data_IF_897850259856
#
_entry.id   IF_897850259856
#
_cell.length_a   1.000
_cell.length_b   1.000
_cell.length_c   1.000
_cell.angle_alpha   90.00
_cell.angle_beta   90.00
_cell.angle_gamma   90.00
#
_symmetry.space_group_name_H-M   'P 1'
#
loop_
_entity.id
_entity.type
_entity.pdbx_description
1 polymer ?
#
# COMPACT_ATOMS: atom_id res chain seq x y z
N UNK A 1 35.35 -19.43 -10.77
CA UNK A 1 34.29 -19.19 -11.78
C UNK A 1 33.25 -18.68 -10.59
N UNK A 2 33.28 -17.58 -10.41
CA UNK A 2 32.47 -16.78 -9.44
C UNK A 2 30.94 -15.93 -10.22
N UNK A 3 29.73 -16.65 -9.68
CA UNK A 3 28.57 -16.17 -9.09
C UNK A 3 28.24 -14.51 -10.74
N UNK A 4 26.65 -15.31 -10.86
CA UNK A 4 26.18 -14.67 -11.64
C UNK A 4 25.29 -14.33 -10.83
N UNK A 5 25.18 -13.54 -10.01
CA UNK A 5 24.26 -13.07 -8.69
C UNK A 5 23.91 -11.59 -8.76
N UNK A 6 24.55 -10.51 -9.97
CA UNK A 6 24.07 -9.13 -10.07
C UNK A 6 22.60 -9.08 -10.68
N UNK A 7 21.82 -8.94 -9.80
CA UNK A 7 20.62 -7.73 -9.70
C UNK A 7 19.77 -7.64 -10.71
N UNK A 8 19.48 -8.65 -11.63
CA UNK A 8 17.92 -8.10 -12.17
C UNK A 8 17.25 -7.35 -11.62
N UNK A 9 17.40 -6.19 -11.40
CA UNK A 9 16.49 -5.11 -10.88
C UNK A 9 15.14 -6.04 -11.82
N UNK A 10 14.23 -6.10 -11.22
CA UNK A 10 13.14 -6.31 -12.33
C UNK A 10 11.95 -4.64 -12.51
N UNK A 11 12.59 -4.14 -13.87
CA UNK A 11 12.12 -3.74 -14.00
C UNK A 11 10.79 -3.96 -15.04
N UNK A 12 9.41 -4.24 -13.95
CA UNK A 12 8.09 -4.51 -15.21
C UNK A 12 7.54 -3.53 -15.97
N UNK A 13 8.53 -2.49 -15.95
CA UNK A 13 8.26 -1.66 -17.32
C UNK A 13 8.73 -1.99 -18.77
N UNK A 14 9.42 -3.33 -19.03
CA UNK A 14 10.11 -3.46 -20.04
C UNK A 14 9.66 -4.21 -20.95
N UNK A 15 8.69 -5.12 -20.33
CA UNK A 15 7.77 -6.06 -21.71
C UNK A 15 6.52 -5.89 -21.22
N UNK A 16 5.59 -4.90 -21.74
CA UNK A 16 3.99 -4.70 -22.10
C UNK A 16 3.95 -6.18 -22.99
N UNK A 17 3.43 -7.33 -22.52
CA UNK A 17 2.73 -8.00 -23.23
C UNK A 17 1.65 -7.56 -23.98
N UNK A 18 1.07 -8.49 -25.07
CA UNK A 18 0.18 -8.04 -26.19
C UNK A 18 -1.14 -7.92 -25.21
N UNK A 19 -1.31 -8.78 -24.26
CA UNK A 19 -2.68 -8.88 -22.81
C UNK A 19 -2.67 -7.69 -22.59
N UNK A 20 -1.71 -7.15 -21.63
CA UNK A 20 -1.80 -5.26 -21.12
C UNK A 20 -2.26 -4.36 -22.08
N UNK A 21 -1.88 -4.64 -23.70
CA UNK A 21 -2.08 -3.84 -24.31
C UNK A 21 -3.72 -3.97 -24.29
N UNK A 22 -4.43 -4.85 -24.83
CA UNK A 22 -5.54 -5.41 -25.04
C UNK A 22 -6.66 -4.86 -23.72
N UNK A 23 -6.24 -5.40 -22.26
CA UNK A 23 -6.56 -4.79 -21.15
C UNK A 23 -6.37 -3.32 -21.08
N UNK A 24 -6.25 -2.33 -21.29
CA UNK A 24 -5.84 -1.22 -21.51
C UNK A 24 -6.69 -0.77 -22.65
N UNK A 25 -6.57 -1.44 -23.79
CA UNK A 25 -7.70 -1.03 -24.48
C UNK A 25 -9.28 -1.44 -24.32
N UNK A 26 -9.10 -2.43 -23.73
CA UNK A 26 -10.78 -2.43 -22.51
C UNK A 26 -11.26 -1.66 -21.71
N UNK A 27 -10.38 -0.64 -20.85
CA UNK A 27 -10.57 0.24 -20.11
C UNK A 27 -10.70 1.28 -20.71
N UNK A 28 -10.43 1.69 -21.93
CA UNK A 28 -10.44 2.79 -22.75
C UNK A 28 -11.56 2.57 -23.10
N UNK A 29 -12.29 1.50 -23.63
CA UNK A 29 -14.11 1.37 -24.30
C UNK A 29 -14.89 1.42 -23.20
N UNK A 30 -14.61 0.77 -22.29
CA UNK A 30 -15.50 1.31 -20.47
C UNK A 30 -15.30 2.74 -20.30
N UNK A 31 -14.46 3.36 -20.45
CA UNK A 31 -14.34 4.77 -19.46
C UNK A 31 -15.35 6.05 -20.63
N UNK A 32 -14.77 5.40 -22.26
CA UNK A 32 -16.05 5.91 -23.29
C UNK A 32 -17.41 5.79 -22.82
N UNK A 33 -17.83 4.56 -23.07
CA UNK A 33 -19.30 3.78 -22.66
C UNK A 33 -19.74 4.63 -20.97
N UNK A 34 -19.10 4.99 -20.03
CA UNK A 34 -19.21 5.73 -18.82
C UNK A 34 -19.48 7.14 -19.13
N UNK A 35 -18.44 7.62 -19.60
CA UNK A 35 -18.39 9.18 -19.74
C UNK A 35 -19.79 9.06 -21.22
N UNK A 36 -19.96 8.61 -22.13
CA UNK A 36 -21.52 8.06 -22.79
C UNK A 36 -22.89 8.52 -22.09
N UNK A 37 -23.29 7.45 -21.04
CA UNK A 37 -23.91 7.19 -20.40
C UNK A 37 -24.18 8.51 -18.89
N UNK A 38 -22.78 9.03 -18.49
CA UNK A 38 -23.05 10.26 -18.24
C UNK A 38 -23.51 11.58 -18.90
N UNK A 39 -23.14 11.76 -20.20
CA UNK A 39 -23.14 13.05 -20.44
C UNK A 39 -24.35 12.66 -21.77
N UNK A 40 -25.24 11.61 -21.83
CA UNK A 40 -26.66 11.76 -22.97
C UNK A 40 -26.28 11.55 -24.19
N UNK A 41 -24.68 11.87 -24.57
CA UNK A 41 -24.50 12.17 -25.84
C UNK A 41 -24.92 11.21 -27.07
N UNK A 42 -25.36 10.98 -27.66
CA UNK A 42 -25.45 9.35 -28.82
C UNK A 42 -24.24 9.03 -29.64
N UNK A 43 -23.66 10.43 -29.76
CA UNK A 43 -22.35 10.04 -30.67
C UNK A 43 -21.34 9.57 -29.71
N UNK A 44 -21.16 9.25 -28.57
CA UNK A 44 -20.30 8.86 -27.72
C UNK A 44 -20.45 7.15 -27.94
N UNK A 45 -21.13 6.88 -27.98
CA UNK A 45 -21.34 5.24 -28.43
C UNK A 45 -20.91 4.64 -29.45
N UNK A 46 -21.26 5.59 -30.78
CA UNK A 46 -20.40 4.70 -31.92
C UNK A 46 -18.78 5.07 -31.74
N UNK A 47 -18.27 6.26 -30.94
CA UNK A 47 -16.77 6.24 -30.75
C UNK A 47 -16.31 5.39 -29.94
N UNK A 48 -17.17 5.00 -29.31
CA UNK A 48 -16.92 3.64 -27.98
C UNK A 48 -16.66 2.05 -29.20
N UNK A 49 -18.00 2.18 -30.38
CA UNK A 49 -18.16 0.87 -30.74
C UNK A 49 -17.03 1.04 -31.59
N UNK A 50 -16.21 1.53 -32.28
CA UNK A 50 -15.21 1.97 -33.44
C UNK A 50 -13.95 1.48 -32.25
N UNK A 51 -13.34 2.27 -31.57
CA UNK A 51 -12.49 2.06 -30.39
C UNK A 51 -12.60 0.48 -30.17
N UNK A 52 -13.90 -0.43 -29.79
CA UNK A 52 -13.68 -1.62 -29.48
C UNK A 52 -13.07 -2.61 -30.80
N UNK A 53 -13.69 -2.15 -32.01
CA UNK A 53 -13.19 -2.78 -33.25
C UNK A 53 -11.97 -2.18 -33.53
N UNK A 54 -11.24 -1.09 -32.98
CA UNK A 54 -9.91 -1.28 -33.38
C UNK A 54 -9.15 -1.92 -32.11
N UNK A 55 -9.57 -1.78 -31.11
CA UNK A 55 -9.09 -2.41 -29.91
C UNK A 55 -8.80 -4.28 -30.53
N UNK A 56 -9.72 -4.81 -30.80
CA UNK A 56 -9.78 -6.46 -31.46
C UNK A 56 -8.85 -6.55 -32.42
N UNK A 57 -8.74 -5.44 -33.59
CA UNK A 57 -7.36 -5.74 -34.67
C UNK A 57 -6.18 -5.54 -34.68
N UNK A 58 -6.08 -4.03 -33.71
CA UNK A 58 -4.59 -4.17 -33.55
C UNK A 58 -4.27 -3.52 -31.78
N UNK A 59 -4.82 -3.78 -31.19
CA UNK A 59 -4.35 -3.63 -29.81
C UNK A 59 -3.18 -2.95 -29.23
N UNK A 60 -1.91 -3.32 -30.12
CA UNK A 60 -0.71 -2.56 -29.81
C UNK A 60 -0.81 -0.91 -29.85
N UNK A 61 -1.56 -0.67 -30.81
CA UNK A 61 -1.82 0.78 -30.37
C UNK A 61 -1.87 1.63 -29.30
N UNK A 62 -2.62 1.02 -28.47
CA UNK A 62 -3.20 1.33 -26.93
C UNK A 62 -1.90 1.02 -25.90
N UNK A 63 -0.44 0.10 -26.47
CA UNK A 63 0.50 -0.24 -25.56
C UNK A 63 1.15 0.91 -24.90
N UNK A 64 1.28 2.60 -25.67
CA UNK A 64 1.67 3.40 -24.74
C UNK A 64 1.27 3.98 -23.68
N UNK A 65 -0.60 3.86 -24.16
CA UNK A 65 -1.55 4.42 -23.29
C UNK A 65 -1.65 3.43 -22.11
N UNK A 66 -1.66 1.91 -22.04
CA UNK A 66 -1.67 0.68 -21.50
C UNK A 66 -0.66 1.33 -20.33
N UNK A 67 0.57 1.59 -20.62
CA UNK A 67 1.91 1.48 -20.01
C UNK A 67 1.82 2.63 -18.57
N UNK A 68 1.39 3.64 -19.64
CA UNK A 68 0.95 5.02 -18.78
C UNK A 68 0.02 4.81 -17.57
N UNK A 69 -0.91 4.36 -18.10
CA UNK A 69 -2.73 3.61 -16.67
C UNK A 69 -1.76 2.82 -16.06
N UNK A 70 -0.87 1.97 -16.59
CA UNK A 70 -0.62 0.87 -15.42
C UNK A 70 0.41 1.68 -14.30
N UNK A 71 1.45 2.44 -15.07
CA UNK A 71 2.41 3.02 -14.04
C UNK A 71 1.98 3.91 -13.41
N UNK A 72 0.58 4.35 -14.08
CA UNK A 72 -0.21 5.67 -12.50
C UNK A 72 -1.10 4.45 -11.71
N UNK A 73 -1.60 3.60 -12.20
CA UNK A 73 -2.36 2.67 -11.38
C UNK A 73 -1.14 2.07 -10.03
N UNK A 74 0.24 1.37 -10.75
CA UNK A 74 0.87 0.90 -9.64
C UNK A 74 1.35 2.30 -8.72
N UNK A 75 1.87 3.60 -9.24
CA UNK A 75 2.22 4.48 -8.43
C UNK A 75 0.96 5.04 -7.20
N UNK A 76 -0.13 4.88 -7.97
CA UNK A 76 -1.09 5.46 -7.06
C UNK A 76 -1.25 3.91 -6.26
N UNK A 77 -1.05 3.01 -6.09
CA UNK A 77 -1.37 1.54 -5.42
C UNK A 77 -0.20 1.35 -4.21
N UNK A 78 1.21 2.16 -4.53
CA UNK A 78 2.36 2.15 -3.60
C UNK A 78 1.91 3.40 -2.50
N UNK A 79 1.15 4.28 -2.94
CA UNK A 79 0.48 5.61 -2.01
C UNK A 79 -0.66 5.18 -1.01
N UNK A 80 -1.64 4.45 -1.99
CA UNK A 80 -2.63 3.73 -1.46
C UNK A 80 -2.21 2.87 -0.31
N UNK A 81 -1.55 2.02 -0.26
CA UNK A 81 -0.93 0.84 0.91
C UNK A 81 -0.06 2.16 2.17
N UNK A 82 0.26 2.60 1.48
CA UNK A 82 0.70 3.74 3.04
C UNK A 82 -0.64 4.69 3.76
N UNK A 83 -1.21 5.15 2.84
CA UNK A 83 -2.16 5.98 3.10
C UNK A 83 -3.47 4.76 3.86
N UNK A 84 -3.57 4.02 3.55
CA UNK A 84 -4.21 2.76 4.16
C UNK A 84 -3.87 2.41 5.67
N UNK A 85 -2.39 1.91 5.88
CA UNK A 85 -1.19 1.64 7.15
C UNK A 85 -1.57 2.81 7.90
N UNK A 86 -1.80 4.09 7.47
CA UNK A 86 -1.59 5.20 8.00
C UNK A 86 -3.19 5.26 8.73
N UNK A 87 -4.01 5.51 7.98
CA UNK A 87 -5.38 5.67 8.51
C UNK A 87 -6.05 4.02 9.79
N UNK A 88 -4.87 2.73 9.34
CA UNK A 88 -5.61 1.82 9.98
C UNK A 88 -4.54 2.41 11.41
N UNK A 89 -3.72 2.80 11.61
CA UNK A 89 -3.00 3.19 12.90
C UNK A 89 -3.94 4.30 13.60
N UNK A 90 -4.12 5.03 13.24
CA UNK A 90 -4.85 6.23 13.52
C UNK A 90 -6.07 5.70 13.85
N UNK A 91 -7.33 5.01 13.29
CA UNK A 91 -7.92 4.35 13.72
C UNK A 91 -8.39 3.29 14.39
N UNK A 92 -7.49 2.78 14.70
CA UNK A 92 -7.16 1.40 15.84
C UNK A 92 -5.86 1.63 16.72
N UNK A 93 -4.60 2.36 16.52
CA UNK A 93 -3.31 2.28 17.38
C UNK A 93 -3.85 3.65 18.02
N UNK A 94 -3.99 4.58 17.28
CA UNK A 94 -4.09 5.72 18.00
C UNK A 94 -5.38 6.11 19.17
N UNK A 95 -6.20 5.31 18.68
CA UNK A 95 -7.08 5.67 19.97
C UNK A 95 -6.93 4.59 21.25
N UNK A 96 -6.61 3.41 21.12
CA UNK A 96 -6.16 2.57 22.08
C UNK A 96 -4.79 3.34 22.89
N UNK A 97 -4.31 3.80 22.35
CA UNK A 97 -3.11 4.62 23.26
C UNK A 97 -4.08 6.47 23.78
N UNK A 98 -4.74 6.42 23.39
CA UNK A 98 -5.25 7.49 23.96
C UNK A 98 -6.11 7.34 25.48
N UNK A 99 -6.97 6.07 24.88
CA UNK A 99 -7.60 5.66 26.14
C UNK A 99 -6.56 5.45 27.08
N UNK A 100 -5.90 4.86 27.12
CA UNK A 100 -5.05 4.56 28.18
C UNK A 100 -4.45 5.85 28.63
N UNK A 101 -4.09 6.22 28.08
CA UNK A 101 -3.37 7.56 28.47
C UNK A 101 -5.11 8.26 29.32
N UNK A 102 -5.56 8.41 29.02
CA UNK A 102 -6.82 8.86 29.77
C UNK A 102 -6.92 7.86 30.42
N UNK A 103 -7.44 6.71 30.85
CA UNK A 103 -7.05 6.11 32.07
C UNK A 103 -6.15 6.22 33.17
N UNK A 104 -4.75 7.43 32.71
CA UNK A 104 -3.75 7.58 33.88
C UNK A 104 -2.80 6.45 33.89
N UNK A 105 -3.30 5.44 33.19
CA UNK A 105 -2.09 4.41 33.25
C UNK A 105 -0.88 4.79 32.42
N UNK A 106 -0.14 5.90 33.25
CA UNK A 106 1.27 6.05 32.65
C UNK A 106 2.64 4.34 33.02
N UNK A 107 2.28 3.24 31.89
CA UNK A 107 2.47 2.23 31.96
C UNK A 107 4.32 2.45 32.09
N UNK A 108 4.94 3.45 31.23
CA UNK A 108 6.18 4.32 31.16
C UNK A 108 6.86 5.15 32.13
N UNK A 109 5.93 5.49 33.16
CA UNK A 109 6.62 6.55 34.13
C UNK A 109 6.69 8.04 33.26
N UNK A 110 6.68 8.38 32.23
CA UNK A 110 7.29 9.41 31.54
C UNK A 110 6.91 10.41 32.23
N UNK A 111 6.28 11.14 32.43
CA UNK A 111 6.04 12.46 33.68
C UNK A 111 6.68 12.61 34.53
N UNK A 112 7.59 11.08 35.27
CA UNK A 112 8.69 11.49 36.28
C UNK A 112 10.08 11.66 35.77
N UNK A 113 10.01 10.59 34.82
CA UNK A 113 11.28 10.27 33.92
C UNK A 113 11.92 11.98 33.17
N UNK A 114 13.03 12.44 34.17
CA UNK A 114 14.00 13.64 34.02
C UNK A 114 13.41 14.77 34.86
N UNK A 115 12.18 14.70 35.71
CA UNK A 115 11.61 15.29 36.54
C UNK A 115 12.56 15.61 37.80
N UNK A 116 12.68 14.61 37.91
CA UNK A 116 13.00 14.20 40.25
C UNK A 116 14.67 13.66 39.67
N UNK A 117 14.94 13.70 41.03
CA UNK A 117 16.36 13.19 41.06
C UNK A 117 16.07 11.74 41.80
N UNK A 118 15.01 10.96 41.85
CA UNK A 118 14.67 9.42 42.31
C UNK A 118 14.51 8.66 40.83
N UNK A 119 15.08 7.40 40.90
CA UNK A 119 15.32 6.50 39.75
C UNK A 119 13.75 6.29 39.55
N UNK A 120 13.87 5.78 37.81
CA UNK A 120 12.26 5.52 37.60
C UNK A 120 12.41 3.80 38.09
N UNK A 121 12.88 3.61 37.95
CA UNK A 121 13.62 1.57 37.41
C UNK A 121 12.90 1.01 39.33
N UNK A 122 12.27 -0.08 38.80
CA UNK A 122 11.52 -0.07 39.98
C UNK A 122 12.81 -1.34 40.44
N UNK A 123 12.81 -0.87 41.68
CA UNK A 123 13.55 -2.58 42.48
C UNK A 123 13.20 -3.40 42.40
N UNK A 124 13.84 -4.80 41.76
CA UNK A 124 13.43 -5.78 42.03
C UNK A 124 14.02 -6.69 43.29
N UNK A 125 13.66 -6.86 44.37
CA UNK A 125 14.09 -7.10 45.27
C UNK A 125 13.97 -8.36 45.31
N UNK A 126 14.02 -9.54 44.18
CA UNK A 126 14.46 -11.03 43.86
C UNK A 126 15.60 -11.57 44.69
N UNK A 127 14.89 -12.19 45.76
CA UNK A 127 16.11 -13.21 46.29
C UNK A 127 16.19 -14.34 45.38
N UNK A 128 17.93 -14.91 44.79
CA UNK A 128 17.73 -15.36 43.87
C UNK A 128 18.16 -16.76 44.04
N UNK A 129 17.10 -17.74 44.06
CA UNK A 129 17.01 -19.51 44.01
C UNK A 129 17.74 -19.87 43.29
N UNK A 130 18.02 -21.24 43.84
CA UNK A 130 19.00 -22.10 42.81
C UNK A 130 18.27 -23.03 41.70
N UNK A 131 16.64 -22.68 41.83
CA UNK A 131 15.33 -23.55 41.43
C UNK A 131 15.27 -22.32 39.77
N UNK A 132 15.67 -20.85 39.85
CA UNK A 132 16.16 -20.34 38.99
C UNK A 132 16.93 -20.05 37.94
N UNK A 133 17.93 -20.73 38.81
CA UNK A 133 19.28 -21.58 37.87
C UNK A 133 18.95 -22.16 36.54
N UNK A 134 17.92 -23.61 37.13
CA UNK A 134 17.73 -24.27 36.68
C UNK A 134 16.65 -24.05 35.55
N UNK A 135 15.82 -22.85 35.32
CA UNK A 135 15.12 -22.94 34.17
C UNK A 135 14.65 -20.99 33.80
N UNK A 136 16.15 -20.87 33.58
CA UNK A 136 16.34 -18.89 33.32
C UNK A 136 15.67 -18.24 32.76
N UNK A 137 14.15 -18.75 32.10
CA UNK A 137 13.24 -18.39 31.27
C UNK A 137 11.61 -18.50 31.70
#
# INVERSE_FOLDING_TARGET
MADKRTAKKGTFLENISRDQAKDGGMAVVLILLILGMVLKQKNFYTYAMAALVVDMIIPAIYKPFAKLWFMLANFLGTIMSKVLLTVVYIVLVLPVGLIIRLLGKDSLKLNQFKKDISSVFKERNYQFRSSDIENPY
#
